data_IF_150540279542
#
_entry.id   IF_150540279542
#
_cell.length_a   1.000
_cell.length_b   1.000
_cell.length_c   1.000
_cell.angle_alpha   90.00
_cell.angle_beta   90.00
_cell.angle_gamma   90.00
#
_symmetry.space_group_name_H-M   'P 1'
#
loop_
_entity.id
_entity.type
_entity.pdbx_description
1 polymer ?
#
# COMPACT_ATOMS: atom_id res chain seq x y z
N UNK A 1 89.17 -81.34 4.92
CA UNK A 1 87.18 -81.09 4.96
C UNK A 1 86.46 -81.67 3.93
N UNK A 2 85.65 -82.90 4.66
CA UNK A 2 84.90 -83.64 3.77
C UNK A 2 83.73 -82.45 3.06
N UNK A 3 83.40 -82.22 2.02
CA UNK A 3 82.46 -81.19 1.11
C UNK A 3 81.61 -81.99 1.19
N UNK A 4 80.40 -81.98 2.64
CA UNK A 4 79.14 -82.56 2.45
C UNK A 4 78.19 -82.08 0.87
N UNK A 5 78.49 -83.11 0.30
CA UNK A 5 78.03 -82.91 -1.32
C UNK A 5 76.26 -83.20 -1.46
N UNK A 6 76.00 -83.78 -0.39
CA UNK A 6 74.30 -83.98 -0.22
C UNK A 6 73.42 -82.94 0.05
N UNK A 7 72.89 -82.36 -0.44
CA UNK A 7 71.58 -81.23 -0.56
C UNK A 7 70.50 -81.31 0.49
N UNK A 8 70.62 -82.59 0.76
CA UNK A 8 69.50 -82.70 1.72
C UNK A 8 70.18 -82.48 3.40
N UNK A 9 71.21 -83.10 3.34
CA UNK A 9 71.84 -82.99 4.65
C UNK A 9 71.82 -81.76 5.08
N UNK A 10 71.90 -80.62 4.17
CA UNK A 10 72.47 -79.14 4.22
C UNK A 10 71.59 -78.28 4.57
N UNK A 11 70.16 -78.74 4.14
CA UNK A 11 68.72 -78.49 4.26
C UNK A 11 68.45 -79.09 5.47
N UNK A 12 69.00 -80.22 6.08
CA UNK A 12 68.49 -80.42 7.51
C UNK A 12 69.23 -79.60 8.79
N UNK A 13 70.25 -79.33 8.23
CA UNK A 13 71.17 -78.71 9.10
C UNK A 13 70.83 -77.28 9.67
N UNK A 14 70.46 -76.68 7.96
CA UNK A 14 69.95 -74.97 7.93
C UNK A 14 68.80 -75.14 8.99
N UNK A 15 67.41 -75.76 8.88
CA UNK A 15 66.68 -76.16 9.28
C UNK A 15 66.76 -76.54 10.94
N UNK A 16 67.50 -77.24 10.95
CA UNK A 16 67.79 -77.48 12.77
C UNK A 16 68.45 -76.34 13.11
N UNK A 17 69.00 -75.55 12.59
CA UNK A 17 69.84 -74.32 13.40
C UNK A 17 68.50 -72.73 13.20
N UNK A 18 67.65 -72.59 11.78
CA UNK A 18 67.17 -71.72 11.74
C UNK A 18 65.59 -72.01 12.31
N UNK A 19 65.31 -73.15 12.10
CA UNK A 19 63.72 -73.57 12.61
C UNK A 19 63.44 -72.97 14.03
N UNK A 20 64.18 -72.80 14.90
CA UNK A 20 64.30 -72.82 16.39
C UNK A 20 64.03 -70.82 16.24
N UNK A 21 65.06 -70.06 15.11
CA UNK A 21 64.88 -69.12 15.78
C UNK A 21 63.74 -68.31 14.87
N UNK A 22 63.35 -68.97 13.63
CA UNK A 22 61.86 -68.51 12.84
C UNK A 22 61.00 -68.81 14.02
N UNK A 23 61.07 -70.02 14.99
CA UNK A 23 59.75 -69.72 15.51
C UNK A 23 59.48 -69.02 16.53
N UNK A 24 60.82 -68.78 17.42
CA UNK A 24 60.85 -68.05 18.42
C UNK A 24 60.58 -66.45 17.74
N UNK A 25 61.03 -66.35 16.45
CA UNK A 25 60.14 -64.70 16.17
C UNK A 25 58.89 -64.87 15.72
N UNK A 26 58.51 -65.89 15.25
CA UNK A 26 56.81 -66.02 15.30
C UNK A 26 56.46 -65.97 16.69
N UNK A 27 56.80 -66.36 17.28
CA UNK A 27 55.82 -66.02 18.56
C UNK A 27 56.31 -64.67 19.35
N UNK A 28 57.38 -63.97 19.01
CA UNK A 28 57.26 -62.63 19.48
C UNK A 28 56.31 -61.99 18.68
N UNK A 29 56.56 -62.12 17.53
CA UNK A 29 55.54 -61.16 16.56
C UNK A 29 53.88 -61.57 17.11
N UNK A 30 53.44 -62.61 17.36
CA UNK A 30 52.58 -63.07 17.55
C UNK A 30 52.11 -62.57 18.94
N UNK A 31 52.63 -62.36 19.93
CA UNK A 31 53.04 -61.88 21.65
C UNK A 31 52.59 -60.45 21.09
N UNK A 32 53.63 -59.91 20.06
CA UNK A 32 53.21 -58.26 19.79
C UNK A 32 51.82 -57.90 19.61
N UNK A 33 51.68 -58.81 18.31
CA UNK A 33 50.22 -58.49 17.67
C UNK A 33 49.20 -58.56 18.75
N UNK A 34 49.28 -59.79 19.81
CA UNK A 34 47.91 -59.78 20.99
C UNK A 34 47.98 -58.81 21.91
N UNK A 35 49.48 -57.92 22.13
CA UNK A 35 49.39 -56.69 22.64
C UNK A 35 48.95 -55.67 22.35
N UNK A 36 49.25 -55.51 20.79
CA UNK A 36 48.47 -54.11 19.91
C UNK A 36 47.02 -54.44 19.92
N UNK A 37 46.64 -55.64 18.99
CA UNK A 37 45.28 -55.43 19.10
C UNK A 37 44.13 -55.71 20.51
N UNK A 38 45.04 -55.86 21.89
CA UNK A 38 44.41 -55.28 22.85
C UNK A 38 44.55 -53.91 23.63
N UNK A 39 45.60 -53.50 23.16
CA UNK A 39 45.60 -51.83 23.22
C UNK A 39 44.37 -50.79 22.20
N UNK A 40 44.32 -51.36 21.08
CA UNK A 40 43.25 -50.62 19.83
C UNK A 40 41.81 -51.25 19.90
N UNK A 41 41.69 -52.70 21.23
CA UNK A 41 40.08 -52.75 21.81
C UNK A 41 39.85 -52.30 22.81
N UNK A 42 40.91 -51.43 23.42
CA UNK A 42 40.54 -51.22 24.59
C UNK A 42 40.23 -49.49 24.68
N UNK A 43 41.07 -48.76 23.35
CA UNK A 43 41.14 -47.63 23.03
C UNK A 43 39.73 -47.40 22.14
N UNK A 44 39.52 -48.58 21.19
CA UNK A 44 38.11 -48.42 20.73
C UNK A 44 36.83 -48.39 21.60
N UNK A 45 36.76 -49.62 22.31
CA UNK A 45 35.61 -49.08 23.46
C UNK A 45 35.93 -47.53 24.39
N UNK A 46 36.51 -46.76 24.31
CA UNK A 46 36.51 -45.56 24.90
C UNK A 46 35.78 -44.64 24.19
N UNK A 47 36.54 -44.85 22.91
CA UNK A 47 36.06 -43.53 21.74
C UNK A 47 34.61 -43.81 21.38
N UNK A 48 34.26 -45.20 21.32
CA UNK A 48 33.02 -45.34 20.92
C UNK A 48 31.89 -45.30 22.21
N UNK A 49 32.09 -45.50 23.35
CA UNK A 49 31.17 -44.16 24.48
C UNK A 49 31.13 -43.53 24.67
N UNK A 50 32.59 -42.33 24.33
CA UNK A 50 32.18 -40.93 24.02
C UNK A 50 31.61 -40.40 22.95
N UNK A 51 31.57 -41.13 21.86
CA UNK A 51 30.89 -40.60 20.46
C UNK A 51 29.46 -40.81 20.40
N UNK A 52 28.80 -42.29 21.45
CA UNK A 52 27.60 -42.28 21.88
C UNK A 52 26.94 -41.70 23.06
N UNK A 53 27.84 -41.39 23.72
CA UNK A 53 27.55 -40.18 24.90
C UNK A 53 27.11 -38.50 23.70
N UNK A 54 27.94 -38.52 23.61
CA UNK A 54 27.91 -37.02 22.32
C UNK A 54 27.16 -37.38 21.22
N UNK A 55 26.63 -38.57 20.99
CA UNK A 55 25.19 -38.43 20.01
C UNK A 55 23.77 -38.51 20.68
N UNK A 56 23.59 -38.84 21.98
CA UNK A 56 22.43 -38.94 22.74
C UNK A 56 22.33 -37.95 23.25
N UNK A 57 23.22 -36.88 23.85
CA UNK A 57 23.46 -35.89 24.28
C UNK A 57 22.48 -34.41 23.43
N UNK A 58 23.48 -35.32 21.34
CA UNK A 58 22.70 -34.32 20.15
C UNK A 58 21.29 -34.23 20.21
N UNK A 59 20.82 -35.84 20.10
CA UNK A 59 19.84 -36.01 19.88
C UNK A 59 18.58 -35.70 20.94
N UNK A 60 19.28 -36.26 22.37
CA UNK A 60 18.61 -34.92 23.45
C UNK A 60 18.04 -33.50 23.39
N UNK A 61 19.11 -33.21 22.54
CA UNK A 61 18.58 -30.96 22.67
C UNK A 61 18.07 -31.16 21.86
N UNK A 62 18.35 -31.75 20.27
CA UNK A 62 17.70 -31.70 18.94
C UNK A 62 15.85 -32.09 19.11
N UNK A 63 15.32 -32.94 20.62
CA UNK A 63 14.23 -32.86 21.11
C UNK A 63 13.68 -32.05 21.19
N UNK A 64 14.20 -31.46 22.32
CA UNK A 64 14.14 -30.14 23.16
C UNK A 64 13.69 -29.12 21.99
N UNK A 65 14.68 -28.80 20.81
CA UNK A 65 14.48 -28.03 20.30
C UNK A 65 13.61 -27.97 19.01
N UNK A 66 13.02 -29.44 18.74
CA UNK A 66 11.75 -29.76 18.02
C UNK A 66 10.30 -29.12 18.84
N UNK A 67 10.38 -29.44 19.90
CA UNK A 67 9.30 -29.90 20.57
C UNK A 67 8.73 -27.69 21.04
N UNK A 68 9.91 -27.03 20.89
CA UNK A 68 9.92 -25.92 21.24
C UNK A 68 9.31 -25.31 19.72
N UNK A 69 10.10 -25.73 18.86
CA UNK A 69 9.79 -25.16 17.15
C UNK A 69 8.27 -25.75 17.15
N UNK A 70 7.64 -26.78 17.33
CA UNK A 70 6.30 -26.97 16.79
C UNK A 70 5.22 -26.08 18.25
N UNK A 71 5.76 -25.97 19.36
CA UNK A 71 5.11 -24.74 20.51
C UNK A 71 4.98 -23.70 19.23
N UNK A 72 5.92 -23.30 19.09
CA UNK A 72 5.92 -21.98 18.62
C UNK A 72 4.98 -21.80 16.91
N UNK A 73 5.52 -22.13 16.17
CA UNK A 73 4.52 -22.73 15.18
C UNK A 73 3.31 -22.84 15.67
N UNK A 74 2.11 -23.28 16.47
CA UNK A 74 1.42 -23.73 16.80
C UNK A 74 0.17 -22.20 17.49
N UNK A 75 1.70 -21.53 18.15
CA UNK A 75 1.13 -20.08 18.62
C UNK A 75 1.05 -19.15 17.79
N UNK A 76 2.12 -19.35 16.49
CA UNK A 76 2.36 -18.51 15.65
C UNK A 76 1.03 -18.78 14.56
N UNK A 77 0.30 -19.77 14.11
CA UNK A 77 -0.42 -20.01 13.43
C UNK A 77 -1.68 -19.69 14.62
N UNK A 78 -2.30 -19.93 15.81
CA UNK A 78 -3.07 -19.04 16.15
C UNK A 78 -3.35 -17.36 16.42
N UNK A 79 -2.10 -16.75 16.53
CA UNK A 79 -1.95 -15.72 16.25
C UNK A 79 -2.71 -15.03 14.99
N UNK A 80 -2.04 -15.57 13.60
CA UNK A 80 -2.13 -15.62 12.46
C UNK A 80 -3.95 -15.78 12.34
N UNK A 81 -4.55 -16.83 12.49
CA UNK A 81 -5.79 -17.02 12.67
C UNK A 81 -6.73 -15.79 13.51
N UNK A 82 -6.04 -15.18 14.41
CA UNK A 82 -6.78 -14.49 15.28
C UNK A 82 -7.21 -12.81 14.55
N UNK A 83 -5.35 -12.52 14.12
CA UNK A 83 -5.47 -11.15 13.03
C UNK A 83 -5.73 -11.65 11.86
N UNK A 84 -6.43 -12.79 11.05
CA UNK A 84 -7.38 -12.63 9.78
C UNK A 84 -8.66 -12.30 10.27
N UNK A 85 -9.28 -13.01 11.40
CA UNK A 85 -10.79 -12.71 11.99
C UNK A 85 -11.09 -11.55 12.29
N UNK A 86 -9.68 -11.03 12.80
CA UNK A 86 -9.70 -9.22 13.23
C UNK A 86 -9.94 -8.90 11.84
N UNK A 87 -9.17 -8.99 11.10
CA UNK A 87 -8.99 -8.50 9.37
C UNK A 87 -10.71 -8.47 8.79
N UNK A 88 -10.75 -9.70 8.49
CA UNK A 88 -12.15 -9.49 8.24
C UNK A 88 -13.02 -9.33 8.89
N UNK A 89 -13.21 -9.01 10.06
CA UNK A 89 -14.24 -8.21 11.11
C UNK A 89 -14.28 -7.06 10.28
N UNK A 90 -13.10 -5.97 10.44
CA UNK A 90 -12.69 -4.73 9.98
C UNK A 90 -13.23 -4.41 8.98
N UNK A 91 -12.67 -5.05 7.88
CA UNK A 91 -13.28 -4.90 6.27
C UNK A 91 -14.92 -4.61 6.24
N UNK A 92 -15.00 -5.73 7.30
CA UNK A 92 -17.11 -5.94 6.82
C UNK A 92 -17.72 -4.71 7.63
N UNK A 93 -17.23 -4.13 8.88
CA UNK A 93 -17.33 -2.85 9.20
C UNK A 93 -17.60 -2.01 8.24
N UNK A 94 -16.63 -2.04 7.59
CA UNK A 94 -16.02 -1.17 6.79
C UNK A 94 -16.95 -0.53 5.54
N UNK A 95 -17.04 -1.69 4.93
CA UNK A 95 -18.32 -2.26 3.99
C UNK A 95 -19.88 -1.80 4.35
N UNK A 96 -19.56 -2.35 5.44
CA UNK A 96 -21.25 -2.15 5.88
C UNK A 96 -21.08 -0.62 6.09
N UNK A 97 -20.18 0.21 6.47
CA UNK A 97 -20.31 2.00 6.89
C UNK A 97 -20.37 2.41 5.65
N UNK A 98 -19.24 2.15 4.61
CA UNK A 98 -19.47 2.83 3.42
C UNK A 98 -20.64 2.66 2.96
N UNK A 99 -21.44 1.20 3.10
CA UNK A 99 -22.90 1.02 2.20
C UNK A 99 -23.91 2.07 2.94
N UNK A 100 -23.79 2.11 4.57
CA UNK A 100 -24.09 3.31 5.27
C UNK A 100 -24.26 4.46 4.63
N UNK A 101 -23.07 5.19 4.38
CA UNK A 101 -22.64 6.50 4.38
C UNK A 101 -23.56 6.71 3.00
N UNK A 102 -23.25 5.63 1.70
CA UNK A 102 -23.75 5.96 0.31
C UNK A 102 -25.71 5.66 0.55
N UNK A 103 -26.53 5.26 1.83
CA UNK A 103 -27.45 5.14 1.52
C UNK A 103 -27.61 6.67 2.36
N UNK A 104 -26.98 6.64 2.87
CA UNK A 104 -27.22 8.59 3.94
C UNK A 104 -27.43 9.30 2.81
N UNK A 105 -26.04 9.58 1.86
CA UNK A 105 -26.04 10.91 1.01
C UNK A 105 -26.99 10.68 -0.28
N UNK A 106 -27.27 9.09 -0.51
CA UNK A 106 -28.60 9.58 -1.40
C UNK A 106 -29.97 9.90 -1.01
N UNK A 107 -30.34 10.00 0.26
CA UNK A 107 -31.36 10.42 1.10
C UNK A 107 -31.04 11.57 0.82
N UNK A 108 -30.34 12.67 0.99
CA UNK A 108 -29.84 13.80 0.77
C UNK A 108 -29.28 14.47 -0.19
N UNK A 109 -29.21 13.73 -1.10
CA UNK A 109 -29.32 14.33 -2.90
C UNK A 109 -30.59 14.54 -3.13
N UNK A 110 -31.37 14.12 -2.38
CA UNK A 110 -32.86 14.37 -2.53
C UNK A 110 -33.29 15.53 -1.96
N UNK A 111 -32.89 15.98 -0.69
CA UNK A 111 -32.79 17.23 0.35
C UNK A 111 -31.55 18.10 0.05
N UNK A 112 -31.23 18.74 -1.15
CA UNK A 112 -31.00 19.71 -1.69
C UNK A 112 -29.37 19.46 -1.74
N UNK A 113 -28.73 18.32 -1.19
CA UNK A 113 -27.19 18.54 -1.52
C UNK A 113 -27.50 18.27 -3.30
N UNK A 114 -28.02 17.54 -3.76
CA UNK A 114 -27.86 18.05 -5.44
C UNK A 114 -28.53 19.73 -5.84
N UNK A 115 -28.93 20.33 -5.35
CA UNK A 115 -28.42 21.62 -5.39
C UNK A 115 -27.59 22.30 -5.73
N UNK A 116 -27.02 21.71 -4.22
CA UNK A 116 -25.28 22.56 -3.43
C UNK A 116 -24.00 22.24 -4.49
N UNK A 117 -24.68 21.12 -4.86
CA UNK A 117 -23.50 20.07 -5.54
C UNK A 117 -23.76 20.61 -6.91
N UNK A 118 -24.64 21.07 -8.09
CA UNK A 118 -24.73 21.52 -8.95
C UNK A 118 -24.35 22.74 -9.29
N UNK A 119 -24.75 23.62 -7.61
CA UNK A 119 -24.38 25.14 -7.74
C UNK A 119 -22.74 25.76 -7.34
N UNK A 120 -22.45 24.11 -6.58
CA UNK A 120 -20.40 24.39 -6.73
C UNK A 120 -19.74 23.71 -8.04
N UNK A 121 -20.22 22.84 -8.85
CA UNK A 121 -19.74 22.96 -9.80
C UNK A 121 -19.84 24.01 -10.72
N UNK A 122 -21.23 24.92 -10.90
CA UNK A 122 -21.11 26.00 -12.14
C UNK A 122 -20.05 26.99 -11.13
N UNK A 123 -20.00 27.41 -9.99
CA UNK A 123 -18.94 28.53 -9.31
C UNK A 123 -17.72 28.23 -9.45
N UNK A 124 -17.07 26.38 -9.76
CA UNK A 124 -16.05 26.33 -10.04
C UNK A 124 -15.68 26.56 -11.38
N UNK A 125 -16.65 26.29 -12.54
CA UNK A 125 -16.28 26.78 -13.95
C UNK A 125 -16.58 28.28 -13.97
N UNK A 126 -17.06 28.62 -13.44
CA UNK A 126 -16.79 30.27 -13.45
C UNK A 126 -15.75 31.00 -13.14
N UNK A 127 -15.10 30.37 -12.13
CA UNK A 127 -13.98 30.97 -11.41
C UNK A 127 -12.77 30.24 -12.35
N UNK A 128 -12.67 29.12 -12.97
CA UNK A 128 -11.93 28.87 -13.97
C UNK A 128 -11.71 29.68 -15.35
N UNK A 129 -13.16 30.08 -15.82
CA UNK A 129 -13.08 30.33 -16.76
C UNK A 129 -12.90 32.15 -16.41
N UNK A 130 -13.20 32.75 -15.32
CA UNK A 130 -12.54 33.94 -15.20
C UNK A 130 -10.94 33.99 -14.86
N UNK A 131 -10.60 33.01 -14.26
CA UNK A 131 -8.61 33.13 -14.65
C UNK A 131 -8.11 32.76 -15.82
N UNK A 132 -8.66 32.18 -16.67
CA UNK A 132 -7.98 31.61 -17.79
C UNK A 132 -8.24 33.26 -18.75
N UNK A 133 -9.39 33.91 -18.08
CA UNK A 133 -9.56 35.14 -19.02
C UNK A 133 -8.44 36.40 -18.51
N UNK A 134 -8.39 36.40 -17.05
CA UNK A 134 -7.72 36.97 -16.22
C UNK A 134 -5.69 36.75 -16.80
N UNK A 135 -5.60 35.71 -16.89
CA UNK A 135 -4.27 35.40 -17.65
C UNK A 135 -4.22 35.75 -18.86
N UNK A 136 -5.36 35.22 -19.59
CA UNK A 136 -5.11 35.72 -21.39
C UNK A 136 -5.33 37.27 -21.51
N UNK A 137 -5.42 37.87 -20.79
CA UNK A 137 -5.50 39.75 -20.74
C UNK A 137 -5.11 40.60 -19.86
N UNK A 138 -4.09 40.42 -19.34
CA UNK A 138 -3.48 40.92 -18.12
C UNK A 138 -3.63 42.36 -18.47
N UNK A 139 -3.11 42.96 -19.62
CA UNK A 139 -2.90 44.17 -20.01
C UNK A 139 -4.18 44.96 -20.34
N UNK A 140 -5.34 44.53 -20.28
CA UNK A 140 -6.86 45.23 -20.70
C UNK A 140 -7.51 45.44 -19.01
N UNK A 141 -7.12 44.98 -18.38
CA UNK A 141 -7.98 44.84 -16.63
C UNK A 141 -7.36 45.64 -15.78
N UNK A 142 -5.78 45.26 -15.72
CA UNK A 142 -4.78 45.79 -15.15
C UNK A 142 -4.81 47.56 -15.21
N UNK A 143 -5.21 48.20 -15.99
CA UNK A 143 -5.43 49.25 -17.14
C UNK A 143 -7.10 49.91 -16.25
N UNK A 144 -7.86 49.19 -15.81
CA UNK A 144 -9.37 49.27 -15.57
C UNK A 144 -9.63 50.96 -15.12
N UNK A 145 -8.90 50.90 -13.22
CA UNK A 145 -8.41 52.36 -13.50
C UNK A 145 -8.04 53.50 -13.81
N UNK A 146 -8.24 53.48 -15.19
CA UNK A 146 -7.66 54.54 -16.37
C UNK A 146 -8.15 54.04 -17.67
N UNK A 147 -9.41 53.89 -17.67
CA UNK A 147 -9.73 54.17 -19.12
C UNK A 147 -10.63 55.52 -18.99
N UNK A 148 -10.12 56.40 -19.69
CA UNK A 148 -10.67 57.71 -20.01
C UNK A 148 -11.29 57.05 -21.50
N UNK A 149 -12.40 56.82 -21.48
CA UNK A 149 -13.01 56.63 -23.04
C UNK A 149 -13.79 58.39 -23.28
N UNK A 150 -13.04 58.57 -24.68
CA UNK A 150 -13.15 59.94 -25.23
C UNK A 150 -14.65 59.98 -25.63
N UNK A 151 -15.85 59.96 -24.98
CA UNK A 151 -17.29 60.21 -24.83
C UNK A 151 -17.76 60.56 -23.40
N UNK A 152 -17.04 61.02 -23.01
CA UNK A 152 -17.34 61.89 -21.57
C UNK A 152 -18.57 61.21 -20.65
N UNK A 153 -18.49 59.91 -20.90
CA UNK A 153 -19.20 59.53 -19.74
C UNK A 153 -18.58 58.61 -18.90
N UNK A 154 -17.60 58.87 -17.74
CA UNK A 154 -17.19 57.96 -16.49
C UNK A 154 -18.18 56.63 -16.40
N UNK A 155 -18.05 55.59 -17.09
CA UNK A 155 -19.04 54.40 -16.34
C UNK A 155 -18.17 54.10 -15.11
N UNK A 156 -18.62 54.10 -13.86
CA UNK A 156 -18.36 53.22 -12.57
C UNK A 156 -18.58 51.79 -12.14
N UNK A 157 -17.43 51.01 -12.25
CA UNK A 157 -17.15 50.07 -12.02
C UNK A 157 -17.06 48.85 -12.87
N UNK A 158 -16.74 48.60 -14.02
CA UNK A 158 -16.74 47.05 -14.51
C UNK A 158 -15.87 46.51 -13.57
N UNK A 159 -17.05 45.50 -13.50
CA UNK A 159 -16.50 44.68 -11.94
C UNK A 159 -15.25 43.52 -12.85
N UNK A 160 -14.27 43.76 -11.92
CA UNK A 160 -12.75 43.15 -12.43
C UNK A 160 -13.07 41.14 -12.37
N UNK A 161 -11.76 40.87 -13.03
CA UNK A 161 -11.84 39.54 -13.06
C UNK A 161 -12.02 38.85 -11.64
N UNK A 162 -10.92 39.77 -10.64
CA UNK A 162 -10.53 39.77 -9.20
C UNK A 162 -11.74 39.79 -8.61
N UNK A 163 -12.84 40.78 -8.74
CA UNK A 163 -13.62 41.43 -7.96
C UNK A 163 -14.97 39.84 -8.10
N UNK A 164 -14.44 39.14 -9.24
CA UNK A 164 -15.92 38.33 -9.67
C UNK A 164 -15.27 36.61 -8.94
N UNK A 165 -13.75 36.41 -8.91
CA UNK A 165 -13.16 35.53 -8.21
C UNK A 165 -13.42 35.24 -6.39
N UNK A 166 -13.42 36.61 -5.87
CA UNK A 166 -13.92 37.14 -4.53
C UNK A 166 -15.46 36.52 -4.63
N UNK A 167 -15.87 37.17 -4.88
CA UNK A 167 -17.69 36.74 -5.29
C UNK A 167 -18.12 35.35 -5.14
N UNK A 168 -17.18 34.71 -5.93
CA UNK A 168 -17.68 33.27 -6.09
C UNK A 168 -16.87 32.21 -4.95
N UNK A 169 -15.65 32.93 -4.23
CA UNK A 169 -14.86 32.29 -3.29
C UNK A 169 -16.14 32.15 -1.75
N UNK A 170 -16.72 33.60 -1.69
CA UNK A 170 -17.97 33.76 -0.71
C UNK A 170 -19.01 33.08 -0.88
N UNK A 171 -19.43 33.28 -2.28
CA UNK A 171 -20.75 31.85 -2.74
C UNK A 171 -19.97 30.75 -2.07
N UNK A 172 -19.26 30.05 -2.90
CA UNK A 172 -18.28 28.80 -2.65
C UNK A 172 -18.77 28.37 -0.77
N UNK A 173 -18.05 28.76 0.20
CA UNK A 173 -17.72 29.67 1.04
C UNK A 173 -19.28 28.99 2.04
N UNK A 174 -20.59 29.87 1.17
CA UNK A 174 -21.66 29.92 2.01
C UNK A 174 -22.13 28.45 1.59
N UNK A 175 -22.15 27.88 0.33
CA UNK A 175 -22.77 26.30 -0.04
C UNK A 175 -22.07 25.32 0.84
N UNK A 176 -21.00 25.35 0.92
CA UNK A 176 -20.60 24.52 2.11
C UNK A 176 -20.98 24.44 3.41
N UNK A 177 -21.31 25.69 4.10
CA UNK A 177 -21.77 26.03 5.16
C UNK A 177 -23.37 25.21 4.98
N UNK A 178 -23.65 25.76 3.88
CA UNK A 178 -25.32 24.67 3.97
C UNK A 178 -25.08 23.66 3.67
N UNK A 179 -24.35 22.52 3.52
CA UNK A 179 -24.13 21.69 3.09
C UNK A 179 -24.48 20.73 4.44
N UNK A 180 -24.25 21.44 5.42
CA UNK A 180 -23.92 20.98 7.34
C UNK A 180 -25.53 21.71 7.93
N UNK A 181 -25.76 22.38 7.39
CA UNK A 181 -26.54 23.30 8.40
C UNK A 181 -27.72 22.31 8.62
N UNK A 182 -28.06 21.70 9.33
CA UNK A 182 -29.65 20.73 9.69
C UNK A 182 -30.64 21.46 9.82
N UNK A 183 -30.74 23.07 10.02
CA UNK A 183 -32.28 23.97 10.36
C UNK A 183 -32.36 24.39 9.13
N UNK A 184 -31.87 24.40 7.81
CA UNK A 184 -32.27 24.87 6.50
C UNK A 184 -33.08 23.90 5.69
N UNK A 185 -34.41 24.14 5.23
CA UNK A 185 -35.33 23.75 4.65
C UNK A 185 -34.51 23.24 3.23
N UNK A 186 -35.00 22.01 2.47
CA UNK A 186 -34.14 21.96 0.95
C UNK A 186 -34.65 23.17 -0.29
N UNK A 187 -35.54 23.45 0.28
CA UNK A 187 -36.24 24.57 -0.77
C UNK A 187 -35.92 25.70 -0.36
N UNK A 188 -35.18 25.97 1.25
CA UNK A 188 -34.57 27.51 0.73
C UNK A 188 -33.58 27.18 0.41
N UNK A 189 -32.40 26.06 0.64
CA UNK A 189 -31.41 25.47 0.13
C UNK A 189 -31.41 25.85 -1.04
N UNK A 190 -32.53 25.27 -1.94
CA UNK A 190 -32.18 25.50 -3.63
C UNK A 190 -32.47 27.24 -3.77
N UNK A 191 -33.40 27.81 -2.94
CA UNK A 191 -33.32 29.23 -3.03
C UNK A 191 -31.91 30.02 -2.94
N UNK A 192 -31.35 30.16 -2.14
CA UNK A 192 -29.82 30.04 -1.56
C UNK A 192 -28.69 29.89 -2.50
N UNK A 193 -28.83 28.29 -3.08
CA UNK A 193 -27.89 27.81 -4.42
C UNK A 193 -27.98 28.70 -5.41
N UNK A 194 -29.79 29.19 -6.36
CA UNK A 194 -30.37 29.97 -7.09
C UNK A 194 -29.71 31.40 -6.77
N UNK A 195 -29.70 32.05 -5.61
CA UNK A 195 -29.36 33.67 -5.19
C UNK A 195 -28.06 33.84 -5.66
N UNK A 196 -26.85 32.61 -5.10
CA UNK A 196 -25.61 32.61 -4.74
C UNK A 196 -25.05 32.46 -6.53
N UNK A 197 -25.76 32.13 -7.09
CA UNK A 197 -25.35 31.72 -8.87
C UNK A 197 -25.32 33.30 -9.45
N UNK A 198 -26.80 33.65 -9.07
CA UNK A 198 -27.23 35.32 -9.73
C UNK A 198 -26.29 36.10 -9.09
N UNK A 199 -25.88 36.22 -7.92
CA UNK A 199 -25.19 37.18 -7.10
C UNK A 199 -23.96 37.50 -7.94
N UNK A 200 -23.14 36.36 -7.97
CA UNK A 200 -22.15 36.02 -8.77
C UNK A 200 -21.94 36.04 -10.46
N UNK A 201 -23.36 36.20 -11.28
CA UNK A 201 -23.57 36.51 -12.52
C UNK A 201 -23.89 37.84 -12.70
N UNK A 202 -24.27 38.66 -11.55
CA UNK A 202 -24.41 39.94 -11.56
C UNK A 202 -23.53 40.86 -11.14
N UNK A 203 -22.36 40.04 -10.77
CA UNK A 203 -20.53 40.57 -10.79
C UNK A 203 -19.93 40.30 -11.96
N UNK A 204 -20.74 40.55 -13.24
CA UNK A 204 -20.15 40.81 -14.63
C UNK A 204 -20.84 41.10 -15.56
N UNK A 205 -20.65 42.29 -16.28
CA UNK A 205 -21.09 42.98 -17.23
C UNK A 205 -21.79 41.94 -18.26
N UNK A 206 -22.41 41.52 -19.31
CA UNK A 206 -22.98 41.18 -20.19
C UNK A 206 -22.24 40.59 -20.95
N UNK A 207 -21.46 41.32 -21.52
CA UNK A 207 -20.22 41.03 -22.45
C UNK A 207 -18.75 40.44 -21.40
N UNK A 208 -18.65 40.53 -20.15
CA UNK A 208 -18.00 39.63 -19.19
C UNK A 208 -17.95 38.07 -19.23
N UNK A 209 -19.62 37.77 -19.25
CA UNK A 209 -19.71 36.90 -19.61
C UNK A 209 -19.65 35.71 -20.73
N UNK A 210 -20.40 36.86 -21.67
CA UNK A 210 -20.68 36.69 -23.28
C UNK A 210 -20.11 35.74 -24.43
N UNK A 211 -18.82 35.03 -23.42
CA UNK A 211 -18.28 34.31 -24.51
C UNK A 211 -19.07 32.73 -23.83
N UNK A 212 -19.34 32.72 -22.78
CA UNK A 212 -20.14 31.50 -22.81
C UNK A 212 -21.68 31.66 -22.92
N UNK A 213 -21.67 30.75 -23.35
CA UNK A 213 -23.31 30.42 -23.84
C UNK A 213 -24.46 29.59 -22.92
N UNK A 214 -24.12 30.34 -21.70
CA UNK A 214 -25.38 30.47 -20.95
C UNK A 214 -26.60 31.51 -21.26
N UNK A 215 -27.65 30.67 -22.09
CA UNK A 215 -28.95 31.39 -21.98
C UNK A 215 -29.37 32.12 -20.44
N UNK A 216 -29.85 32.71 -20.06
CA UNK A 216 -30.41 32.84 -18.58
C UNK A 216 -31.95 31.43 -18.65
N UNK A 217 -31.04 30.16 -17.61
CA UNK A 217 -32.16 29.14 -17.98
C UNK A 217 -32.86 29.58 -16.45
N UNK A 218 -34.29 29.77 -17.19
CA UNK A 218 -35.50 29.94 -16.75
C UNK A 218 -35.16 28.79 -15.31
N UNK A 219 -36.39 29.07 -14.19
CA UNK A 219 -36.75 27.88 -13.34
C UNK A 219 -37.06 26.51 -13.81
N UNK A 220 -37.23 26.05 -14.83
CA UNK A 220 -37.47 24.78 -15.37
C UNK A 220 -35.97 24.18 -15.89
N UNK A 221 -35.58 25.45 -16.74
CA UNK A 221 -34.12 25.00 -17.23
C UNK A 221 -33.10 24.66 -16.97
N UNK A 222 -33.08 25.50 -15.35
CA UNK A 222 -31.89 25.17 -13.83
C UNK A 222 -32.55 24.04 -13.52
N UNK A 223 -33.58 23.40 -13.45
CA UNK A 223 -33.85 22.19 -12.45
C UNK A 223 -33.11 20.89 -13.18
N UNK A 224 -33.45 21.31 -14.80
CA UNK A 224 -33.60 20.08 -15.99
C UNK A 224 -31.77 19.89 -16.30
N UNK A 225 -31.09 21.35 -15.96
CA UNK A 225 -29.37 20.89 -15.80
C UNK A 225 -29.26 20.90 -14.69
N UNK A 226 -29.64 20.74 -13.49
CA UNK A 226 -29.30 20.50 -12.86
C UNK A 226 -29.45 18.76 -12.96
N UNK A 227 -30.57 18.03 -13.11
CA UNK A 227 -30.91 16.89 -13.19
C UNK A 227 -29.39 16.20 -13.98
N UNK A 228 -29.36 16.90 -15.19
CA UNK A 228 -28.29 16.42 -16.06
C UNK A 228 -27.19 16.71 -15.40
N UNK A 229 -26.67 17.93 -14.59
CA UNK A 229 -25.40 17.27 -13.99
C UNK A 229 -24.97 16.68 -12.83
N UNK A 230 -26.17 16.36 -12.01
CA UNK A 230 -26.35 15.31 -11.38
C UNK A 230 -26.01 14.06 -11.38
N UNK A 231 -26.61 13.62 -12.97
CA UNK A 231 -26.26 12.44 -13.75
C UNK A 231 -25.27 12.46 -14.40
N UNK A 232 -24.33 13.31 -14.29
CA UNK A 232 -23.16 12.84 -14.47
C UNK A 232 -21.84 12.63 -13.24
N UNK A 233 -21.95 11.64 -13.57
CA UNK A 233 -20.57 10.62 -12.80
C UNK A 233 -19.33 11.36 -13.14
N UNK A 234 -18.57 11.88 -11.74
CA UNK A 234 -17.57 13.24 -12.51
C UNK A 234 -16.35 12.14 -12.55
N UNK A 235 -16.34 10.74 -12.39
CA UNK A 235 -14.92 9.93 -12.71
C UNK A 235 -15.06 9.65 -14.08
N UNK A 236 -15.83 10.22 -15.10
CA UNK A 236 -15.58 9.61 -16.24
C UNK A 236 -15.48 10.24 -17.49
N UNK A 237 -15.04 12.15 -17.35
CA UNK A 237 -14.95 12.80 -17.99
C UNK A 237 -13.61 13.35 -18.01
N UNK A 238 -12.24 12.44 -17.39
CA UNK A 238 -11.36 12.84 -17.37
C UNK A 238 -10.28 12.15 -18.24
N UNK A 239 -11.01 10.69 -18.95
CA UNK A 239 -10.76 9.99 -20.13
C UNK A 239 -10.51 10.09 -21.37
N UNK A 240 -10.76 11.20 -21.62
CA UNK A 240 -11.39 11.47 -23.20
C UNK A 240 -10.64 13.26 -23.74
N UNK A 241 -9.28 13.49 -23.27
CA UNK A 241 -8.29 14.34 -23.93
C UNK A 241 -7.11 13.70 -23.81
N UNK A 242 -7.33 12.64 -24.84
CA UNK A 242 -5.68 12.76 -25.87
C UNK A 242 -5.95 13.40 -27.08
#
# INVERSE_FOLDING_TARGET
>A
MKTVKDPVSRLAQIEALLGPQIQRAEQAADKQAAIDRAKLLAERTRRLAELDAAQAEAQARHAAAKDRSVAAATAASAAQLAANETWTACVSHDARASKARRAFDDKLLDLGLRAIDGATVKLHDLATYCRARYERTPVLWRNAERRFVPTGKTVPGDSTPEAALEVIAAALAELDGLRYDATVSPATIETRCRAAIARVLACGAREFWSGLQWRELDLSEFADWLKRTADRDPVHDIAGAD
#
